data_IF_666693397162
#
_entry.id   IF_666693397162
#
_cell.length_a   1.000
_cell.length_b   1.000
_cell.length_c   1.000
_cell.angle_alpha   90.00
_cell.angle_beta   90.00
_cell.angle_gamma   90.00
#
_symmetry.space_group_name_H-M   'P 1'
#
loop_
_entity.id
_entity.type
_entity.pdbx_description
1 polymer ?
#
# COMPACT_ATOMS: atom_id res chain seq x y z
N UNK A 1 -35.64 1.41 39.87
CA UNK A 1 -35.48 0.42 38.52
C UNK A 1 -34.54 1.60 37.74
N UNK A 2 -33.34 0.95 37.62
CA UNK A 2 -32.76 1.75 36.42
C UNK A 2 -32.50 0.54 34.84
N UNK A 3 -33.80 2.27 34.18
CA UNK A 3 -33.67 1.47 32.77
C UNK A 3 -32.62 1.28 32.25
N UNK A 4 -32.08 0.10 31.86
CA UNK A 4 -30.96 -0.15 31.01
C UNK A 4 -31.34 0.18 29.48
N UNK A 5 -30.86 1.63 29.21
CA UNK A 5 -31.38 1.92 28.31
C UNK A 5 -29.59 1.99 27.54
N UNK A 6 -29.59 0.34 26.63
CA UNK A 6 -28.74 -0.08 26.02
C UNK A 6 -28.65 0.92 24.87
N UNK A 7 -27.64 1.92 24.57
CA UNK A 7 -27.47 2.86 23.34
C UNK A 7 -28.07 1.93 21.96
N UNK A 8 -28.43 2.55 21.47
CA UNK A 8 -29.23 1.99 19.91
C UNK A 8 -27.77 2.03 19.04
N UNK A 9 -27.29 0.75 18.14
CA UNK A 9 -26.63 0.97 17.33
C UNK A 9 -25.73 2.26 16.80
N UNK A 10 -26.71 2.92 16.61
CA UNK A 10 -26.93 4.32 15.57
C UNK A 10 -26.53 5.35 16.52
N UNK A 11 -26.83 5.37 18.06
CA UNK A 11 -26.57 5.69 19.14
C UNK A 11 -24.79 5.82 19.01
N UNK A 12 -24.30 3.99 19.71
CA UNK A 12 -23.10 4.26 19.87
C UNK A 12 -22.15 4.27 18.81
N UNK A 13 -22.37 4.47 17.25
CA UNK A 13 -21.86 4.67 16.22
C UNK A 13 -21.54 6.72 16.13
N UNK A 14 -22.69 7.02 16.75
CA UNK A 14 -22.71 8.30 17.12
C UNK A 14 -21.96 8.87 17.91
N UNK A 15 -21.70 8.31 18.65
CA UNK A 15 -20.85 8.65 20.16
C UNK A 15 -19.01 8.10 19.96
N UNK A 16 -19.28 7.30 18.80
CA UNK A 16 -17.37 6.80 18.23
C UNK A 16 -17.37 8.15 17.60
N UNK A 17 -17.84 8.20 16.46
CA UNK A 17 -17.55 9.32 15.92
C UNK A 17 -17.51 11.04 16.47
N UNK A 18 -17.97 10.71 17.70
CA UNK A 18 -17.80 12.54 18.24
C UNK A 18 -16.70 12.13 19.27
N UNK A 19 -16.25 10.87 19.91
CA UNK A 19 -15.03 10.74 20.30
C UNK A 19 -13.98 10.73 19.30
N UNK A 20 -13.67 9.89 18.38
CA UNK A 20 -12.67 10.36 16.92
C UNK A 20 -12.87 11.92 16.98
N UNK A 21 -13.81 12.62 16.44
CA UNK A 21 -13.68 14.03 16.51
C UNK A 21 -13.33 14.76 18.06
N UNK A 22 -13.45 14.37 19.03
CA UNK A 22 -12.56 15.08 20.02
C UNK A 22 -11.64 14.66 20.74
N UNK A 23 -10.92 13.66 20.15
CA UNK A 23 -9.79 13.08 20.04
C UNK A 23 -8.09 13.60 19.32
N UNK A 24 -8.85 14.45 18.00
CA UNK A 24 -8.44 15.57 17.08
C UNK A 24 -7.88 14.33 15.61
N UNK A 25 -8.47 12.62 16.41
CA UNK A 25 -8.36 11.73 14.95
C UNK A 25 -9.58 12.05 14.26
N UNK A 26 -10.38 12.78 14.03
CA UNK A 26 -11.21 12.94 12.87
C UNK A 26 -10.42 13.74 11.58
N UNK A 27 -9.46 13.85 12.06
CA UNK A 27 -8.38 14.43 10.89
C UNK A 27 -7.09 13.41 10.39
N UNK A 28 -7.55 12.70 9.55
CA UNK A 28 -7.46 12.41 8.51
C UNK A 28 -8.68 11.10 7.84
N UNK A 29 -9.56 11.17 7.34
CA UNK A 29 -9.63 10.68 6.27
C UNK A 29 -8.63 10.89 5.21
N UNK A 30 -7.33 10.47 5.40
CA UNK A 30 -6.44 10.74 4.69
C UNK A 30 -7.28 9.63 3.39
N UNK A 31 -7.38 10.12 2.42
CA UNK A 31 -8.46 9.91 0.90
C UNK A 31 -7.04 8.77 0.96
N UNK A 32 -8.02 7.26 1.09
CA UNK A 32 -7.10 6.57 1.11
C UNK A 32 -6.93 6.13 -0.28
N UNK A 33 -6.83 7.33 -1.69
CA UNK A 33 -6.48 7.27 -2.82
C UNK A 33 -5.38 5.84 -3.09
N UNK A 34 -5.82 4.83 -4.39
CA UNK A 34 -5.40 3.23 -4.58
C UNK A 34 -3.93 3.64 -4.44
N UNK A 35 -3.72 4.71 -5.25
CA UNK A 35 -1.71 4.79 -5.32
C UNK A 35 -1.32 5.09 -4.01
N UNK A 36 -1.28 6.44 -3.41
CA UNK A 36 -0.84 6.53 -2.29
C UNK A 36 -0.90 5.59 -1.12
N UNK A 37 -2.00 4.80 -1.04
CA UNK A 37 -1.85 3.41 -0.34
C UNK A 37 -1.18 1.90 -0.72
N UNK A 38 -1.19 2.26 -1.95
CA UNK A 38 -0.18 1.52 -2.96
C UNK A 38 1.20 1.70 -2.80
N UNK A 39 1.82 2.78 -2.47
CA UNK A 39 3.13 2.97 -2.05
C UNK A 39 3.41 3.03 -0.59
N UNK A 40 2.34 3.32 0.18
CA UNK A 40 2.38 2.83 1.60
C UNK A 40 3.04 1.11 2.29
N UNK A 41 1.94 0.60 1.61
CA UNK A 41 2.03 -0.96 1.33
C UNK A 41 3.46 -1.11 0.97
N UNK A 42 3.85 -0.44 0.06
CA UNK A 42 5.27 -0.66 -0.69
C UNK A 42 6.46 -0.45 0.55
N UNK A 43 6.43 0.76 1.34
CA UNK A 43 7.13 1.44 2.07
C UNK A 43 6.60 0.69 3.10
N UNK A 44 5.96 -0.08 3.95
CA UNK A 44 5.64 -0.96 5.24
C UNK A 44 6.64 -1.86 4.91
N UNK A 45 5.99 -2.62 4.11
CA UNK A 45 6.97 -4.20 3.09
C UNK A 45 8.39 -4.18 3.66
N UNK A 46 8.89 -2.80 2.95
CA UNK A 46 10.66 -2.66 3.04
C UNK A 46 10.73 -2.07 4.16
N UNK A 47 10.18 -1.61 5.41
CA UNK A 47 10.85 -1.29 7.01
C UNK A 47 10.79 -2.86 7.53
N UNK A 48 9.34 -3.53 7.22
CA UNK A 48 9.25 -5.24 7.89
C UNK A 48 10.51 -5.74 7.56
N UNK A 49 11.13 -6.11 6.45
CA UNK A 49 12.39 -6.34 5.47
C UNK A 49 13.46 -5.62 6.16
N UNK A 50 13.37 -4.68 7.22
CA UNK A 50 14.90 -3.75 7.95
C UNK A 50 15.62 -2.95 6.52
N UNK A 51 14.71 -3.00 5.81
CA UNK A 51 15.15 -1.87 4.71
C UNK A 51 15.33 -0.37 5.61
N UNK A 52 16.47 0.39 5.71
CA UNK A 52 16.73 1.49 6.05
C UNK A 52 16.34 2.97 4.74
N UNK A 53 15.32 3.65 5.35
CA UNK A 53 14.56 4.71 4.47
C UNK A 53 13.73 4.40 3.48
N UNK A 54 13.25 2.94 3.89
CA UNK A 54 11.90 2.45 3.12
C UNK A 54 10.86 3.52 2.33
N UNK A 55 10.27 4.31 2.90
CA UNK A 55 9.34 5.52 2.19
C UNK A 55 10.29 6.45 1.19
N UNK A 56 11.56 6.60 0.80
CA UNK A 56 12.21 6.95 -0.03
C UNK A 56 12.92 6.10 -1.21
N UNK A 57 12.32 4.56 -1.02
CA UNK A 57 12.87 3.92 -1.69
C UNK A 57 12.55 4.29 -3.45
N UNK A 58 12.64 4.33 -4.55
CA UNK A 58 12.44 4.18 -5.67
C UNK A 58 12.39 3.14 -6.63
N UNK A 59 11.15 2.82 -6.32
CA UNK A 59 10.93 1.84 -6.87
C UNK A 59 10.78 1.32 -8.18
N UNK A 60 11.02 2.26 -8.95
CA UNK A 60 11.75 2.73 -10.71
C UNK A 60 13.03 3.03 -10.91
N UNK A 61 13.77 2.90 -9.88
CA UNK A 61 14.93 3.59 -9.51
C UNK A 61 15.67 2.13 -9.85
N UNK A 62 17.25 2.52 -9.46
CA UNK A 62 18.12 1.18 -8.93
C UNK A 62 17.88 0.56 -7.69
N UNK A 63 17.32 -0.80 -8.68
CA UNK A 63 16.97 -2.09 -7.76
C UNK A 63 18.15 -2.82 -7.22
N UNK A 64 19.52 -2.31 -7.28
CA UNK A 64 20.27 -2.79 -6.68
C UNK A 64 20.78 -2.86 -5.50
N UNK A 65 20.21 -1.88 -4.39
CA UNK A 65 20.09 -1.92 -3.35
C UNK A 65 18.78 -2.99 -2.24
N UNK A 66 17.81 -2.93 -3.01
CA UNK A 66 16.44 -3.76 -2.63
C UNK A 66 16.92 -5.46 -2.78
N UNK A 67 17.94 -5.62 -3.87
CA UNK A 67 18.25 -6.91 -3.97
C UNK A 67 19.40 -7.64 -3.43
N UNK A 68 20.28 -6.81 -2.59
CA UNK A 68 21.03 -7.02 -1.49
C UNK A 68 20.51 -7.88 -0.80
N UNK A 69 19.60 -7.53 -0.12
CA UNK A 69 18.20 -8.40 0.99
C UNK A 69 17.51 -9.29 0.37
N UNK A 70 17.00 -9.10 -1.01
CA UNK A 70 15.92 -9.71 -1.57
C UNK A 70 15.81 -10.18 -3.21
N UNK A 71 15.78 -11.52 -3.57
CA UNK A 71 15.65 -12.30 -4.56
C UNK A 71 14.83 -11.56 -5.30
N UNK A 72 14.49 -11.01 -6.60
CA UNK A 72 14.08 -10.61 -7.55
C UNK A 72 12.55 -11.10 -7.65
N UNK A 73 12.56 -12.84 -8.11
CA UNK A 73 11.00 -13.17 -7.43
C UNK A 73 10.42 -12.91 -6.70
N UNK A 74 11.03 -12.62 -5.33
CA UNK A 74 10.36 -12.23 -3.53
C UNK A 74 9.97 -11.14 -4.51
N UNK A 75 10.51 -9.84 -4.56
CA UNK A 75 10.26 -8.66 -4.78
C UNK A 75 9.13 -8.57 -5.93
N UNK A 76 8.97 -9.11 -7.10
CA UNK A 76 7.92 -8.93 -7.81
C UNK A 76 6.45 -9.79 -7.23
N UNK A 77 6.91 -11.18 -6.31
CA UNK A 77 5.38 -11.39 -5.86
C UNK A 77 5.15 -10.75 -4.64
N UNK A 78 5.25 -9.76 -3.78
CA UNK A 78 5.40 -9.02 -2.25
C UNK A 78 4.90 -7.72 -3.79
N UNK A 79 5.35 -7.35 -3.97
CA UNK A 79 4.65 -5.87 -5.18
C UNK A 79 3.37 -6.12 -5.65
N UNK A 80 3.37 -7.85 -6.26
CA UNK A 80 1.78 -7.89 -6.39
C UNK A 80 1.10 -7.70 -5.47
N UNK A 81 1.38 -8.94 -4.30
CA UNK A 81 0.22 -8.58 -2.71
C UNK A 81 0.35 -7.31 -2.29
N UNK A 82 1.11 -6.59 -2.28
CA UNK A 82 0.58 -4.94 -2.03
C UNK A 82 -0.60 -3.98 -3.08
N UNK A 83 -0.43 -4.97 -4.21
CA UNK A 83 -1.40 -4.32 -5.31
C UNK A 83 -2.68 -4.71 -4.95
N UNK A 84 -2.37 -5.81 -4.84
CA UNK A 84 -4.23 -6.87 -4.48
C UNK A 84 -4.76 -6.35 -3.37
N UNK A 85 -3.64 -6.17 -2.25
CA UNK A 85 -4.40 -5.38 -0.84
C UNK A 85 -5.07 -4.44 -1.14
N UNK A 86 -4.09 -3.53 -1.93
CA UNK A 86 -4.41 -1.88 -2.37
C UNK A 86 -6.63 -2.10 -2.83
N UNK A 87 -6.69 -2.98 -4.10
CA UNK A 87 -7.11 -3.13 -4.06
C UNK A 87 -8.32 -3.49 -3.78
N UNK A 88 -8.36 -4.35 -3.13
CA UNK A 88 -9.61 -4.57 -1.67
C UNK A 88 -9.66 -3.89 -0.41
N UNK A 89 -8.46 -3.04 0.18
CA UNK A 89 -8.62 -1.97 0.59
C UNK A 89 -9.51 -0.85 0.24
N UNK A 90 -9.22 -0.07 -0.96
CA UNK A 90 -10.05 0.66 -1.85
C UNK A 90 -11.10 0.39 -2.25
N UNK A 91 -11.40 -1.18 -2.77
CA UNK A 91 -12.55 -0.93 -2.77
C UNK A 91 -13.78 -0.91 -1.67
N UNK A 92 -13.62 -1.90 -0.49
CA UNK A 92 -14.07 -1.61 0.65
C UNK A 92 -14.41 -0.48 1.28
N UNK A 93 -13.26 1.02 0.54
CA UNK A 93 -13.80 1.73 1.25
C UNK A 93 -14.54 2.94 0.23
N UNK A 94 -15.17 2.04 -1.18
CA UNK A 94 -15.85 2.44 -1.77
C UNK A 94 -14.81 3.47 -2.54
N UNK A 95 -13.88 3.68 -2.73
CA UNK A 95 -12.73 4.77 -3.64
C UNK A 95 -12.19 4.10 -4.66
N UNK A 96 -12.29 3.07 -5.20
CA UNK A 96 -12.08 1.88 -6.38
C UNK A 96 -12.82 2.67 -7.28
N UNK A 97 -12.46 3.73 -8.18
CA UNK A 97 -13.05 4.18 -8.95
C UNK A 97 -12.35 3.19 -10.50
N UNK A 98 -13.33 3.37 -11.81
CA UNK A 98 -11.89 2.70 -12.36
C UNK A 98 -10.84 4.01 -12.99
N UNK A 99 -10.75 4.95 -12.78
CA UNK A 99 -10.12 5.68 -13.26
C UNK A 99 -8.53 5.68 -12.17
N UNK A 100 -8.89 6.24 -10.84
CA UNK A 100 -7.66 5.23 -10.03
C UNK A 100 -7.39 3.92 -10.13
N UNK A 101 -8.29 3.27 -10.23
CA UNK A 101 -7.66 1.76 -10.51
C UNK A 101 -6.86 1.59 -11.55
N UNK A 102 -7.06 2.44 -12.68
CA UNK A 102 -6.28 2.79 -14.48
C UNK A 102 -4.85 3.14 -14.04
N UNK A 103 -4.93 4.37 -13.15
CA UNK A 103 -3.81 4.78 -12.59
C UNK A 103 -2.90 3.92 -11.61
N UNK A 104 -3.56 3.21 -10.46
CA UNK A 104 -2.75 2.00 -9.19
C UNK A 104 -2.23 0.92 -11.11
N UNK A 105 -3.07 0.47 -11.42
CA UNK A 105 -2.58 -0.30 -12.59
C UNK A 105 -1.35 0.17 -13.52
N UNK A 106 -1.43 1.16 -13.63
CA UNK A 106 -0.02 1.84 -14.39
C UNK A 106 1.01 1.86 -13.54
N UNK A 107 0.64 2.29 -12.02
CA UNK A 107 2.23 2.24 -11.74
C UNK A 107 2.56 0.84 -11.32
N UNK A 108 1.35 -0.08 -10.85
CA UNK A 108 1.84 -1.54 -10.90
C UNK A 108 2.82 -2.04 -11.96
N UNK A 109 2.55 -2.17 -13.10
CA UNK A 109 3.31 -2.11 -14.36
C UNK A 109 4.54 -1.54 -14.71
N UNK A 110 3.95 -0.63 -14.50
CA UNK A 110 5.47 0.22 -14.46
C UNK A 110 6.72 -0.21 -13.42
N UNK A 111 6.32 -0.97 -11.96
CA UNK A 111 7.39 -1.14 -11.25
C UNK A 111 7.78 -2.92 -11.79
N UNK A 112 6.27 -3.39 -12.22
CA UNK A 112 6.91 -5.14 -12.28
C UNK A 112 7.55 -4.95 -13.75
N UNK A 113 7.31 -4.07 -14.87
CA UNK A 113 8.41 -4.14 -15.96
C UNK A 113 9.96 -4.04 -15.63
N UNK A 114 9.70 -2.90 -14.36
CA UNK A 114 11.65 -2.56 -14.16
C UNK A 114 12.08 -3.58 -13.57
N UNK A 115 11.56 -4.76 -12.66
CA UNK A 115 12.01 -5.48 -12.43
C UNK A 115 12.08 -6.13 -12.89
N UNK A 116 11.54 -6.91 -14.30
CA UNK A 116 12.14 -7.38 -15.28
C UNK A 116 12.99 -7.29 -16.03
N UNK A 117 12.85 -5.62 -16.43
CA UNK A 117 13.60 -5.27 -17.66
C UNK A 117 15.31 -5.42 -16.46
N UNK A 118 15.57 -5.33 -15.30
CA UNK A 118 16.48 -5.20 -14.41
C UNK A 118 17.25 -7.11 -14.26
N UNK A 119 16.13 -7.98 -14.18
CA UNK A 119 16.43 -9.12 -14.48
C UNK A 119 17.12 -9.43 -15.91
N UNK A 120 16.66 -9.34 -16.95
CA UNK A 120 17.17 -9.28 -18.32
C UNK A 120 18.51 -8.92 -18.24
N UNK A 121 18.49 -7.57 -17.63
CA UNK A 121 20.12 -6.88 -17.72
C UNK A 121 21.24 -7.60 -17.15
N UNK A 122 20.56 -8.22 -15.89
CA UNK A 122 21.78 -8.90 -15.10
C UNK A 122 22.05 -10.19 -16.00
N UNK A 123 20.77 -11.15 -16.20
CA UNK A 123 21.08 -12.30 -16.95
C UNK A 123 22.18 -12.26 -18.22
N UNK A 124 21.50 -10.93 -18.69
CA UNK A 124 22.60 -10.57 -20.43
C UNK A 124 24.49 -10.09 -20.31
N UNK A 125 24.42 -10.07 -18.58
CA UNK A 125 25.70 -9.55 -18.15
C UNK A 125 26.92 -10.52 -18.21
N UNK A 126 26.61 -11.40 -18.22
CA UNK A 126 27.58 -12.66 -17.42
C UNK A 126 27.91 -13.32 -18.73
N UNK A 127 28.59 -12.70 -19.65
CA UNK A 127 29.22 -13.34 -21.22
C UNK A 127 30.08 -12.14 -21.61
N UNK A 128 30.80 -11.87 -21.22
CA UNK A 128 32.25 -11.50 -21.91
C UNK A 128 33.46 -11.81 -20.91
#
# INVERSE_FOLDING_TARGET
>A
MADNNIPSPLEVLARIDAALENSGLKTLKAEREPVPLFRQLLSEWLMEQGVENADRVEWCGDLSALLQHHRLSELRNSVRKCYQETCQLSRAHGRLTQWNQKELDKEYDAIILHIDQYRLNQSGGQGY
#
